data_IF_944502828403
#
_entry.id   IF_944502828403
#
_cell.length_a   1.000
_cell.length_b   1.000
_cell.length_c   1.000
_cell.angle_alpha   90.00
_cell.angle_beta   90.00
_cell.angle_gamma   90.00
#
_symmetry.space_group_name_H-M   'P 1'
#
loop_
_entity.id
_entity.type
_entity.pdbx_description
1 polymer ?
#
# COMPACT_ATOMS: atom_id res chain seq x y z
N UNK A 1 35.38 19.48 7.26
CA UNK A 1 35.81 17.54 6.91
C UNK A 1 34.78 17.97 5.47
N UNK A 2 35.41 16.31 4.85
CA UNK A 2 34.24 16.36 3.76
C UNK A 2 33.19 16.12 3.18
N UNK A 3 32.41 16.38 2.13
CA UNK A 3 31.12 16.49 2.15
C UNK A 3 30.74 14.79 2.20
N UNK A 4 31.51 13.84 1.86
CA UNK A 4 31.38 12.60 2.03
C UNK A 4 31.13 11.92 3.11
N UNK A 5 32.14 12.74 4.26
CA UNK A 5 32.01 12.42 5.86
C UNK A 5 30.69 12.95 6.55
N UNK A 6 30.43 13.94 5.94
CA UNK A 6 28.69 14.68 6.77
C UNK A 6 27.69 14.33 6.14
N UNK A 7 27.91 13.51 5.04
CA UNK A 7 26.65 12.70 4.44
C UNK A 7 26.82 11.08 5.02
N UNK A 8 27.46 10.63 5.00
CA UNK A 8 27.66 9.27 6.11
C UNK A 8 27.10 9.44 7.73
N UNK A 9 27.59 11.01 8.24
CA UNK A 9 26.73 11.16 9.47
C UNK A 9 25.16 11.57 9.52
N UNK A 10 24.91 12.22 8.22
CA UNK A 10 23.75 12.54 7.93
C UNK A 10 22.85 10.91 7.69
N UNK A 11 23.12 10.28 6.49
CA UNK A 11 22.39 9.14 6.27
C UNK A 11 22.48 7.78 8.04
N UNK A 12 23.73 8.25 8.77
CA UNK A 12 24.23 7.23 9.49
C UNK A 12 22.97 7.63 10.99
N UNK A 13 21.92 8.59 10.39
CA UNK A 13 21.12 8.88 11.49
C UNK A 13 19.78 7.60 11.71
N UNK A 14 19.55 6.63 12.55
CA UNK A 14 19.11 5.74 12.60
C UNK A 14 18.03 5.71 12.10
N UNK A 15 17.11 7.21 12.18
CA UNK A 15 15.68 7.51 11.79
C UNK A 15 15.29 7.49 10.33
N UNK A 16 16.45 8.04 9.92
CA UNK A 16 16.76 7.93 8.33
C UNK A 16 16.75 6.85 7.53
N UNK A 17 17.43 5.85 8.54
CA UNK A 17 18.01 4.54 7.57
C UNK A 17 16.13 3.57 7.48
N UNK A 18 15.70 3.57 8.91
CA UNK A 18 14.71 3.20 9.24
C UNK A 18 13.51 3.63 8.57
N UNK A 19 13.40 4.72 8.19
CA UNK A 19 11.99 5.19 7.26
C UNK A 19 12.46 4.74 5.83
N UNK A 20 14.19 4.81 5.30
CA UNK A 20 14.26 4.37 3.68
C UNK A 20 13.90 2.98 3.86
N UNK A 21 14.34 2.22 5.01
CA UNK A 21 14.08 0.83 4.65
C UNK A 21 12.67 1.14 4.65
N UNK A 22 11.75 1.65 5.51
CA UNK A 22 10.06 1.23 5.62
C UNK A 22 9.56 1.87 4.41
N UNK A 23 9.91 2.61 3.84
CA UNK A 23 9.49 3.09 2.48
C UNK A 23 9.80 2.35 1.09
N UNK A 24 11.12 1.75 1.27
CA UNK A 24 11.11 0.86 0.02
C UNK A 24 10.21 -0.61 0.50
N UNK A 25 10.45 -1.08 1.41
CA UNK A 25 9.91 -2.02 1.50
C UNK A 25 8.17 -1.79 1.25
N UNK A 26 7.65 -1.12 2.12
CA UNK A 26 6.54 -0.51 1.67
C UNK A 26 6.20 -0.31 0.12
N UNK A 27 6.54 -0.07 -0.65
CA UNK A 27 6.56 0.12 -2.27
C UNK A 27 6.61 -1.18 -2.95
N UNK A 28 7.83 -1.94 -2.72
CA UNK A 28 7.98 -3.26 -3.14
C UNK A 28 7.13 -3.81 -2.43
N UNK A 29 6.51 -4.07 -1.83
CA UNK A 29 5.10 -5.11 -0.91
C UNK A 29 3.90 -4.57 -1.45
N UNK A 30 3.57 -3.17 -1.64
CA UNK A 30 2.46 -2.65 -2.41
C UNK A 30 2.49 -3.40 -3.73
N UNK A 31 3.63 -3.78 -4.54
CA UNK A 31 3.60 -4.06 -6.00
C UNK A 31 3.13 -5.57 -5.92
N UNK A 32 3.50 -6.35 -4.85
CA UNK A 32 3.36 -7.91 -4.79
C UNK A 32 1.56 -8.18 -4.76
N UNK A 33 1.16 -7.04 -3.32
CA UNK A 33 -0.29 -7.03 -3.13
C UNK A 33 -1.24 -6.73 -4.59
N UNK A 34 -0.78 -5.99 -5.06
CA UNK A 34 -1.21 -5.44 -6.47
C UNK A 34 -1.14 -6.82 -7.52
N UNK A 35 -0.07 -7.73 -7.71
CA UNK A 35 0.17 -8.15 -8.63
C UNK A 35 -1.13 -9.72 -7.88
N UNK A 36 -1.07 -10.05 -6.95
CA UNK A 36 -1.97 -11.07 -6.29
C UNK A 36 -2.96 -10.54 -6.60
N UNK A 37 -3.86 -9.01 -6.37
CA UNK A 37 -5.03 -9.13 -6.58
C UNK A 37 -5.50 -9.22 -8.47
N UNK A 38 -4.43 -8.50 -9.44
CA UNK A 38 -4.20 -8.37 -10.52
C UNK A 38 -4.33 -9.90 -11.41
N UNK A 39 -3.55 -10.84 -10.88
CA UNK A 39 -3.16 -11.87 -11.44
C UNK A 39 -3.77 -13.12 -10.87
N UNK A 40 -4.54 -13.26 -9.66
CA UNK A 40 -5.27 -14.51 -9.19
C UNK A 40 -6.52 -13.99 -8.92
N UNK A 41 -6.71 -12.83 -8.08
CA UNK A 41 -7.70 -12.98 -7.62
C UNK A 41 -8.82 -12.40 -8.33
N UNK A 42 -7.90 -11.51 -9.27
CA UNK A 42 -9.24 -10.82 -10.72
C UNK A 42 -9.78 -11.47 -11.41
N UNK A 43 -9.10 -12.50 -12.26
CA UNK A 43 -9.32 -13.48 -13.34
C UNK A 43 -10.62 -14.75 -12.82
N UNK A 44 -10.74 -15.14 -11.47
CA UNK A 44 -11.77 -15.84 -11.12
C UNK A 44 -13.06 -14.84 -10.87
N UNK A 45 -12.77 -13.99 -10.19
CA UNK A 45 -14.07 -12.72 -10.13
C UNK A 45 -14.29 -12.08 -11.18
N UNK A 46 -13.53 -12.04 -11.99
CA UNK A 46 -13.82 -11.65 -13.34
C UNK A 46 -14.54 -12.87 -13.81
N UNK A 47 -14.49 -13.92 -14.28
CA UNK A 47 -15.36 -15.19 -14.86
C UNK A 47 -16.89 -15.12 -14.15
N UNK A 48 -16.57 -15.16 -12.79
CA UNK A 48 -17.75 -15.46 -11.85
C UNK A 48 -18.26 -13.94 -11.98
N UNK A 49 -18.25 -13.09 -12.04
CA UNK A 49 -19.56 -11.79 -12.19
C UNK A 49 -20.10 -11.27 -13.50
N UNK A 50 -18.82 -12.03 -14.76
CA UNK A 50 -19.57 -11.98 -16.27
C UNK A 50 -19.00 -10.83 -16.75
N UNK A 51 -17.45 -11.16 -17.00
CA UNK A 51 -16.83 -9.79 -17.93
C UNK A 51 -17.86 -8.43 -17.64
N UNK A 52 -17.95 -8.31 -16.32
CA UNK A 52 -18.26 -6.63 -15.97
C UNK A 52 -17.57 -5.72 -15.92
N UNK A 53 -17.26 -5.51 -17.76
CA UNK A 53 -16.25 -4.10 -17.86
C UNK A 53 -16.89 -3.16 -17.93
N UNK A 54 -16.73 -2.13 -16.80
CA UNK A 54 -17.49 -1.16 -16.86
C UNK A 54 -16.97 0.05 -17.46
N UNK A 55 -15.87 -0.12 -18.46
CA UNK A 55 -15.03 0.43 -19.60
C UNK A 55 -15.84 1.36 -20.48
N UNK A 56 -17.15 0.41 -21.14
CA UNK A 56 -17.84 0.99 -22.36
C UNK A 56 -18.83 2.05 -21.56
N UNK A 57 -19.15 2.19 -20.56
CA UNK A 57 -20.10 3.77 -19.99
C UNK A 57 -18.99 4.70 -19.76
N UNK A 58 -19.82 5.01 -21.03
CA UNK A 58 -18.86 6.60 -21.45
C UNK A 58 -20.24 7.63 -21.63
N UNK A 59 -19.99 8.97 -21.19
CA UNK A 59 -20.97 9.96 -21.43
C UNK A 59 -20.01 10.60 -22.63
N UNK A 60 -20.74 10.75 -24.08
CA UNK A 60 -19.93 11.04 -25.10
C UNK A 60 -20.59 12.77 -25.07
N UNK A 61 -19.62 13.56 -24.69
CA UNK A 61 -19.64 15.31 -24.77
C UNK A 61 -19.82 15.73 -26.17
N UNK A 62 -19.19 15.04 -27.05
CA UNK A 62 -18.77 15.22 -28.27
C UNK A 62 -18.71 14.38 -29.21
N UNK A 63 -19.35 14.06 -30.65
CA UNK A 63 -19.44 13.06 -31.04
C UNK A 63 -18.06 13.36 -31.83
N UNK A 64 -17.45 12.12 -32.70
CA UNK A 64 -16.06 12.52 -33.72
C UNK A 64 -16.51 13.07 -34.64
N UNK A 65 -15.73 13.52 -35.22
CA UNK A 65 -16.08 14.74 -36.52
C UNK A 65 -14.65 14.96 -37.04
N UNK A 66 -15.22 15.06 -38.61
CA UNK A 66 -14.16 15.72 -39.35
C UNK A 66 -14.27 16.90 -39.38
N UNK A 67 -12.86 17.47 -39.03
CA UNK A 67 -12.43 18.64 -39.70
C UNK A 67 -12.21 19.39 -40.91
N UNK A 68 -12.89 21.02 -40.93
CA UNK A 68 -12.61 21.21 -42.13
C UNK A 68 -11.41 20.52 -43.32
N UNK A 69 -10.60 20.89 -42.56
CA UNK A 69 -8.83 20.27 -42.58
C UNK A 69 -9.00 18.64 -43.18
N UNK A 70 -10.21 17.91 -43.08
CA UNK A 70 -9.72 16.73 -43.49
C UNK A 70 -9.07 15.47 -42.28
N UNK A 71 -8.60 16.27 -41.15
CA UNK A 71 -8.65 15.26 -39.71
C UNK A 71 -9.64 15.33 -38.81
N UNK A 72 -9.18 13.78 -38.22
CA UNK A 72 -10.16 13.76 -37.41
C UNK A 72 -9.83 13.69 -35.90
N UNK A 73 -11.13 14.29 -35.34
CA UNK A 73 -11.20 14.83 -34.46
C UNK A 73 -11.68 13.78 -33.11
N UNK A 74 -11.45 13.44 -31.92
CA UNK A 74 -11.56 12.09 -31.47
C UNK A 74 -12.82 12.49 -30.95
N UNK A 75 -13.42 11.92 -30.62
CA UNK A 75 -15.01 12.02 -29.42
C UNK A 75 -14.28 12.58 -28.04
N UNK A 76 -15.05 13.20 -27.54
CA UNK A 76 -14.57 14.21 -26.41
C UNK A 76 -15.56 13.05 -25.55
N UNK A 77 -15.36 12.05 -24.27
CA UNK A 77 -15.88 11.66 -23.64
C UNK A 77 -15.55 11.11 -22.36
N UNK A 78 -16.69 11.52 -21.46
CA UNK A 78 -16.40 11.46 -20.06
C UNK A 78 -16.60 9.81 -19.78
N UNK A 79 -15.49 8.82 -19.43
CA UNK A 79 -15.17 7.06 -19.58
C UNK A 79 -15.39 7.06 -17.58
N UNK A 80 -16.71 7.40 -17.38
CA UNK A 80 -17.09 6.79 -15.92
C UNK A 80 -16.90 5.19 -15.40
N UNK A 81 -17.25 5.07 -16.66
CA UNK A 81 -16.71 3.06 -16.49
C UNK A 81 -15.55 2.99 -15.60
N UNK A 82 -14.58 3.35 -16.52
CA UNK A 82 -13.04 3.59 -16.28
C UNK A 82 -12.53 4.10 -14.25
N UNK A 83 -13.68 5.01 -14.02
CA UNK A 83 -13.37 5.25 -12.76
C UNK A 83 -14.20 3.87 -11.52
N UNK A 84 -15.30 3.83 -11.90
CA UNK A 84 -15.59 2.88 -11.46
C UNK A 84 -15.10 1.51 -11.48
N UNK A 85 -14.57 0.76 -12.64
CA UNK A 85 -13.89 0.09 -12.42
C UNK A 85 -12.57 0.04 -11.23
N UNK A 86 -11.95 1.35 -11.46
CA UNK A 86 -10.78 1.68 -10.72
C UNK A 86 -11.03 1.77 -8.91
N UNK A 87 -12.18 2.34 -8.45
CA UNK A 87 -13.37 2.39 -7.75
C UNK A 87 -12.95 0.88 -6.96
N UNK A 88 -13.86 -0.52 -7.97
CA UNK A 88 -14.14 -1.65 -7.64
C UNK A 88 -12.21 -2.32 -7.36
N UNK A 89 -11.36 -2.34 -8.30
CA UNK A 89 -10.05 -2.46 -8.34
C UNK A 89 -9.17 -2.28 -6.88
N UNK A 90 -9.95 -0.72 -6.20
CA UNK A 90 -9.41 -0.28 -5.41
C UNK A 90 -9.53 -1.00 -3.98
N UNK A 91 -10.88 -0.66 -3.99
CA UNK A 91 -11.57 -2.08 -2.96
C UNK A 91 -11.21 -3.35 -2.76
N UNK A 92 -11.26 -3.96 -3.66
CA UNK A 92 -10.66 -5.78 -3.81
C UNK A 92 -8.63 -5.17 -3.27
N UNK A 93 -8.28 -4.53 -3.56
CA UNK A 93 -6.94 -4.55 -3.62
C UNK A 93 -6.78 -4.15 -1.87
N UNK A 94 -7.79 -2.86 -1.27
CA UNK A 94 -7.69 -2.89 0.45
C UNK A 94 -7.87 -4.30 1.28
N UNK A 95 -9.11 -4.69 0.84
CA UNK A 95 -9.61 -6.05 1.23
C UNK A 95 -8.52 -7.29 1.13
N UNK A 96 -7.65 -7.50 0.14
CA UNK A 96 -6.83 -8.24 -0.11
C UNK A 96 -5.61 -7.79 0.65
N UNK A 97 -4.94 -6.79 1.05
CA UNK A 97 -4.49 -6.70 1.90
C UNK A 97 -4.62 -6.43 3.66
N UNK A 98 -6.25 -6.26 3.57
CA UNK A 98 -6.95 -6.34 5.01
C UNK A 98 -6.66 -8.13 5.41
N UNK A 99 -7.13 -8.78 4.46
CA UNK A 99 -6.66 -10.12 4.81
C UNK A 99 -5.30 -10.76 4.78
N UNK A 100 -4.44 -10.24 4.33
CA UNK A 100 -3.04 -10.45 4.20
C UNK A 100 -2.71 -10.04 5.99
N UNK A 101 -2.67 -8.75 6.17
CA UNK A 101 -2.71 -8.01 7.80
C UNK A 101 -3.11 -9.12 8.91
N UNK A 102 -4.75 -8.96 8.56
CA UNK A 102 -5.48 -10.07 9.68
C UNK A 102 -4.97 -11.40 9.62
N UNK A 103 -4.05 -12.12 8.99
CA UNK A 103 -3.28 -13.31 8.88
C UNK A 103 -2.43 -13.36 9.33
N UNK A 104 -1.38 -12.19 9.31
CA UNK A 104 -0.05 -12.07 9.79
C UNK A 104 -0.33 -11.61 11.57
N UNK A 105 -1.53 -11.02 11.85
CA UNK A 105 -2.14 -10.22 13.04
C UNK A 105 -2.36 -11.60 13.94
N UNK A 106 -3.35 -12.75 13.23
CA UNK A 106 -3.86 -14.02 13.57
C UNK A 106 -2.62 -14.78 14.59
N UNK A 107 -1.51 -14.64 13.54
CA UNK A 107 -0.26 -15.78 13.66
C UNK A 107 0.62 -14.94 14.56
N UNK A 108 0.71 -13.73 14.61
CA UNK A 108 1.53 -13.09 15.39
C UNK A 108 0.65 -12.84 16.86
N UNK A 109 -0.38 -12.62 16.78
CA UNK A 109 -1.41 -13.15 18.23
C UNK A 109 -0.62 -14.59 18.77
N UNK A 110 -0.73 -15.96 18.00
CA UNK A 110 -0.25 -17.32 18.51
C UNK A 110 1.22 -16.71 19.17
N UNK A 111 2.20 -15.85 18.97
CA UNK A 111 3.08 -15.70 19.38
C UNK A 111 2.93 -15.18 20.69
N UNK A 112 2.34 -14.48 21.27
CA UNK A 112 1.89 -13.95 22.94
C UNK A 112 1.88 -15.31 23.99
N UNK A 113 3.42 -15.83 23.46
CA UNK A 113 4.45 -16.60 24.40
C UNK A 113 5.53 -16.42 24.97
N UNK A 114 5.76 -14.99 25.18
CA UNK A 114 6.48 -14.78 26.47
C UNK A 114 6.17 -12.89 26.71
N UNK A 115 6.02 -12.89 27.32
CA UNK A 115 6.16 -10.72 28.38
C UNK A 115 7.65 -10.61 27.27
N UNK A 116 7.60 -9.48 26.43
CA UNK A 116 9.31 -8.90 26.28
C UNK A 116 9.50 -8.65 27.78
N UNK A 117 10.70 -9.45 28.23
CA UNK A 117 11.51 -9.10 29.13
C UNK A 117 11.08 -7.20 28.90
N UNK A 118 10.51 -6.75 30.35
CA UNK A 118 10.63 -5.59 30.65
C UNK A 118 12.25 -4.91 30.16
N UNK A 119 12.24 -3.90 29.55
CA UNK A 119 13.19 -3.24 28.97
C UNK A 119 14.30 -2.99 30.37
N UNK A 120 15.23 -2.51 30.23
CA UNK A 120 16.31 -2.86 31.13
C UNK A 120 16.33 -1.45 32.38
N UNK A 121 15.79 -0.52 31.12
CA UNK A 121 15.36 0.51 31.85
C UNK A 121 14.32 0.81 33.10
N UNK A 122 13.28 -0.04 32.25
CA UNK A 122 12.37 -0.48 33.37
C UNK A 122 12.77 -1.24 34.89
N UNK A 123 13.45 -1.97 34.52
CA UNK A 123 14.16 -2.92 35.88
C UNK A 123 14.74 -2.14 36.34
N UNK A 124 15.79 -1.17 35.95
CA UNK A 124 16.50 -0.27 36.47
C UNK A 124 15.48 0.51 37.51
N UNK A 125 14.80 1.19 36.70
CA UNK A 125 13.46 1.96 37.52
C UNK A 125 13.00 1.47 38.97
N UNK A 126 12.70 -0.13 38.69
CA UNK A 126 12.42 -0.75 39.51
C UNK A 126 13.28 -0.84 40.88
N UNK A 127 14.61 -1.11 40.52
CA UNK A 127 15.78 -1.25 41.68
C UNK A 127 15.65 -0.09 41.95
N UNK A 128 15.43 1.23 41.73
CA UNK A 128 15.84 2.33 42.16
C UNK A 128 14.23 2.62 43.30
N UNK A 129 12.91 2.11 42.70
CA UNK A 129 11.92 2.75 43.01
C UNK A 129 12.12 1.63 44.68
N UNK A 130 12.55 0.56 44.59
CA UNK A 130 12.62 -0.23 45.15
C UNK A 130 13.70 -0.20 46.35
N UNK A 131 14.92 1.19 46.49
CA UNK A 131 16.13 1.26 47.04
C UNK A 131 15.49 2.38 47.65
N UNK A 132 14.78 3.29 46.77
CA UNK A 132 14.16 4.59 47.85
C UNK A 132 13.14 4.08 48.94
N UNK A 133 12.83 3.25 48.76
CA UNK A 133 10.99 2.83 50.06
C UNK A 133 11.83 2.29 50.95
N UNK A 134 13.38 1.71 51.22
CA UNK A 134 14.27 1.54 52.18
C UNK A 134 14.60 2.87 52.78
#
# INVERSE_FOLDING_TARGET
MGMLTEFKEFAMRGNVIDLAVGVVIGAAFGKIVTALVEKIIMPPLGLLIGKVDFSQLAWTLSPARLGPDGKEIPAVVIGYGDFINTLIQFVIVAFAIFLVVKAINRLSRKKEAAPAAPAEEVVLLREIRDSLKK
#
